data_IF_031148033100
#
_entry.id   IF_031148033100
#
_cell.length_a   1.000
_cell.length_b   1.000
_cell.length_c   1.000
_cell.angle_alpha   90.00
_cell.angle_beta   90.00
_cell.angle_gamma   90.00
#
_symmetry.space_group_name_H-M   'P 1'
#
loop_
_entity.id
_entity.type
_entity.pdbx_description
1 polymer ?
#
# COMPACT_ATOMS: atom_id res chain seq x y z
N UNK A 1 30.58 -24.17 2.14
CA UNK A 1 30.35 -23.34 0.86
C UNK A 1 29.22 -23.73 -0.04
N UNK A 2 28.58 -24.97 -0.36
CA UNK A 2 27.49 -25.18 -1.50
C UNK A 2 26.48 -25.05 -0.43
N UNK A 3 25.97 -25.58 0.79
CA UNK A 3 25.07 -24.66 1.71
C UNK A 3 25.00 -23.27 1.68
N UNK A 4 25.84 -22.59 1.66
CA UNK A 4 25.94 -21.22 2.03
C UNK A 4 25.05 -20.05 0.53
N UNK A 5 25.51 -21.09 -0.25
CA UNK A 5 25.49 -20.91 -2.04
C UNK A 5 23.72 -21.14 -1.90
N UNK A 6 23.47 -22.30 -1.85
CA UNK A 6 22.13 -22.99 -1.72
C UNK A 6 21.28 -21.87 -1.02
N UNK A 7 21.87 -21.74 0.04
CA UNK A 7 20.46 -20.51 0.53
C UNK A 7 20.58 -19.41 0.82
N UNK A 8 21.52 -18.93 -0.45
CA UNK A 8 21.81 -17.43 -1.14
C UNK A 8 20.81 -17.31 -2.03
N UNK A 9 20.65 -18.78 -2.91
CA UNK A 9 19.80 -18.47 -4.19
C UNK A 9 18.02 -18.89 -3.96
N UNK A 10 18.20 -19.89 -2.95
CA UNK A 10 16.63 -19.96 -2.13
C UNK A 10 15.83 -18.35 -1.55
N UNK A 11 16.72 -17.59 -1.01
CA UNK A 11 16.34 -16.76 -0.51
C UNK A 11 16.41 -15.58 -1.97
N UNK A 12 16.83 -15.68 -2.85
CA UNK A 12 17.06 -14.76 -3.90
C UNK A 12 15.65 -15.09 -4.72
N UNK A 13 15.41 -16.02 -4.84
CA UNK A 13 14.12 -16.58 -5.68
C UNK A 13 13.09 -16.05 -4.51
N UNK A 14 13.10 -16.48 -3.22
CA UNK A 14 11.69 -16.14 -2.46
C UNK A 14 11.64 -14.42 -2.58
N UNK A 15 13.00 -13.63 -2.23
CA UNK A 15 13.09 -11.94 -2.78
C UNK A 15 12.27 -12.11 -3.92
N UNK A 16 12.81 -12.27 -5.03
CA UNK A 16 12.24 -12.29 -6.12
C UNK A 16 11.11 -12.58 -6.81
N UNK A 17 10.36 -13.72 -6.08
CA UNK A 17 9.34 -14.52 -6.09
C UNK A 17 7.94 -12.90 -4.99
N UNK A 18 8.68 -12.69 -4.17
CA UNK A 18 7.84 -11.84 -3.31
C UNK A 18 7.96 -10.17 -3.89
N UNK A 19 9.08 -9.45 -3.89
CA UNK A 19 9.41 -8.19 -4.98
C UNK A 19 8.39 -8.52 -6.53
N UNK A 20 8.18 -9.62 -7.22
CA UNK A 20 7.80 -9.79 -8.22
C UNK A 20 6.23 -9.41 -8.24
N UNK A 21 5.71 -10.51 -7.23
CA UNK A 21 4.12 -10.50 -6.77
C UNK A 21 3.53 -8.72 -6.33
N UNK A 22 4.56 -8.35 -5.24
CA UNK A 22 4.07 -7.21 -4.35
C UNK A 22 4.13 -6.48 -5.65
N UNK A 23 4.71 -6.15 -6.43
CA UNK A 23 4.25 -5.24 -7.65
C UNK A 23 3.65 -5.63 -8.76
N UNK A 24 3.07 -6.67 -8.80
CA UNK A 24 2.06 -7.58 -9.67
C UNK A 24 0.74 -6.51 -9.74
N UNK A 25 0.21 -6.29 -10.57
CA UNK A 25 -0.88 -5.67 -10.64
C UNK A 25 -1.92 -6.18 -10.75
N UNK A 26 -2.40 -7.43 -10.30
CA UNK A 26 -3.41 -8.44 -9.69
C UNK A 26 -3.73 -7.93 -8.71
N UNK A 27 -4.93 -9.23 -8.22
CA UNK A 27 -5.72 -8.70 -6.86
C UNK A 27 -4.61 -9.33 -5.86
N UNK A 28 -3.87 -8.58 -4.72
CA UNK A 28 -3.09 -8.90 -3.94
C UNK A 28 -3.35 -10.13 -3.47
N UNK A 29 -4.81 -9.60 -2.99
CA UNK A 29 -5.40 -11.45 -1.72
C UNK A 29 -5.00 -12.81 -2.98
N UNK A 30 -5.46 -13.12 -4.61
CA UNK A 30 -4.60 -13.61 -4.86
C UNK A 30 -3.49 -14.26 -5.00
N UNK A 31 -2.75 -13.33 -5.04
CA UNK A 31 -1.17 -13.34 -5.42
C UNK A 31 -0.74 -13.80 -4.43
N UNK A 32 -1.05 -13.50 -2.60
CA UNK A 32 -0.80 -14.32 -1.45
C UNK A 32 -1.04 -15.85 -0.98
N UNK A 33 -2.54 -15.25 -1.28
CA UNK A 33 -2.73 -16.55 -1.22
C UNK A 33 -2.75 -18.00 -1.97
N UNK A 34 -2.12 -17.58 -3.46
CA UNK A 34 -1.69 -18.61 -4.61
C UNK A 34 -0.20 -18.67 -4.14
N UNK A 35 0.43 -18.04 -3.14
CA UNK A 35 1.35 -18.07 -2.60
C UNK A 35 1.87 -19.15 -1.71
N UNK A 36 0.72 -19.57 -0.90
CA UNK A 36 0.44 -20.69 0.24
C UNK A 36 -0.10 -21.55 -0.25
N UNK A 37 -0.53 -21.62 -1.57
CA UNK A 37 -0.86 -22.87 -2.31
C UNK A 37 -2.85 -22.62 -2.33
N UNK A 38 -3.01 -21.40 -2.26
CA UNK A 38 -4.75 -21.37 -1.52
C UNK A 38 -5.03 -20.66 -2.92
N UNK A 39 -6.22 -21.16 -3.65
CA UNK A 39 -6.73 -20.42 -4.62
C UNK A 39 -7.79 -19.53 -4.32
N UNK A 40 -7.71 -18.32 -5.08
CA UNK A 40 -8.94 -17.14 -4.39
C UNK A 40 -9.71 -16.45 -5.52
N UNK A 41 -10.64 -16.43 -5.87
CA UNK A 41 -10.84 -15.51 -7.21
C UNK A 41 -10.78 -14.46 -6.76
N UNK A 42 -10.19 -13.35 -7.67
CA UNK A 42 -10.43 -11.37 -7.48
C UNK A 42 -11.68 -10.95 -7.56
N UNK A 43 -12.66 -11.66 -8.45
CA UNK A 43 -13.51 -11.26 -7.73
C UNK A 43 -14.55 -11.23 -6.48
N UNK A 44 -14.23 -12.67 -5.61
CA UNK A 44 -14.41 -12.22 -4.42
C UNK A 44 -13.86 -10.85 -3.26
N UNK A 45 -12.56 -10.38 -4.13
CA UNK A 45 -11.71 -9.40 -3.55
C UNK A 45 -12.53 -8.51 -2.83
N UNK A 46 -13.88 -8.05 -3.63
CA UNK A 46 -14.71 -6.87 -3.18
C UNK A 46 -14.36 -5.43 -3.52
N UNK A 47 -13.36 -5.26 -4.02
CA UNK A 47 -12.26 -3.74 -3.82
C UNK A 47 -11.55 -3.86 -2.40
N UNK A 48 -11.37 -4.66 -1.86
CA UNK A 48 -10.56 -4.83 -0.18
C UNK A 48 -9.51 -4.45 -0.58
N UNK A 49 -8.62 -4.79 -1.47
CA UNK A 49 -7.57 -4.54 -1.86
C UNK A 49 -7.03 -2.92 -2.70
N UNK A 50 -5.99 -2.05 -2.84
CA UNK A 50 -5.47 -0.96 -3.53
C UNK A 50 -5.71 -1.66 -4.92
N UNK A 51 -5.24 -2.70 -5.40
CA UNK A 51 -4.99 -2.83 -7.28
C UNK A 51 -6.43 -3.55 -7.13
N UNK A 52 -7.26 -3.76 -7.07
CA UNK A 52 -9.03 -3.93 -6.94
C UNK A 52 -10.00 -2.88 -7.17
N UNK A 53 -9.20 -1.78 -6.01
CA UNK A 53 -9.66 -0.57 -6.31
C UNK A 53 -9.37 0.35 -7.19
N UNK A 54 -7.99 -0.01 -7.54
CA UNK A 54 -7.10 1.16 -8.76
C UNK A 54 -7.74 0.20 -10.30
N UNK A 55 -8.44 -0.83 -10.40
CA UNK A 55 -8.92 -1.53 -11.37
C UNK A 55 -10.56 -1.31 -11.72
N UNK A 56 -11.05 -0.47 -10.52
CA UNK A 56 -12.48 -0.50 -10.58
C UNK A 56 -12.64 1.25 -10.50
N UNK A 57 -12.04 1.69 -9.94
CA UNK A 57 -11.57 3.44 -10.83
C UNK A 57 -11.13 3.49 -12.09
N UNK A 58 -10.89 2.77 -13.16
CA UNK A 58 -10.77 2.72 -14.35
C UNK A 58 -9.02 2.54 -14.75
N UNK A 59 -8.71 2.18 -13.90
CA UNK A 59 -7.21 1.71 -14.11
C UNK A 59 -6.64 0.98 -15.32
N UNK A 60 -6.40 1.20 -16.49
CA UNK A 60 -6.18 0.47 -17.53
C UNK A 60 -4.85 0.02 -17.25
N UNK A 61 -4.33 -1.18 -17.70
CA UNK A 61 -3.10 -1.40 -17.55
C UNK A 61 -2.54 -2.82 -18.54
N UNK A 62 -2.22 -2.40 -19.47
CA UNK A 62 -1.70 -2.31 -20.60
C UNK A 62 -0.06 -3.73 -20.51
N UNK A 63 -0.46 -4.43 -21.64
CA UNK A 63 1.55 -5.14 -21.80
C UNK A 63 1.85 -4.10 -22.77
N UNK A 64 3.15 -3.36 -22.57
CA UNK A 64 3.73 -2.88 -23.04
C UNK A 64 5.30 -3.31 -23.59
N UNK A 65 5.41 -3.64 -24.62
CA UNK A 65 7.07 -3.99 -25.06
C UNK A 65 7.87 -2.91 -24.36
N UNK A 66 8.97 -3.11 -23.87
CA UNK A 66 10.12 -2.27 -23.52
C UNK A 66 11.25 -2.84 -23.66
N UNK A 67 11.53 -3.44 -24.42
CA UNK A 67 12.74 -3.73 -24.97
C UNK A 67 13.96 -2.98 -25.52
N UNK A 68 13.50 -2.13 -26.41
CA UNK A 68 14.05 -1.02 -26.45
C UNK A 68 14.96 -0.30 -25.44
N UNK A 69 13.52 -0.43 -24.79
CA UNK A 69 13.64 1.29 -23.46
C UNK A 69 15.34 0.32 -22.55
N UNK A 70 14.74 -1.15 -22.54
CA UNK A 70 15.49 -2.17 -21.30
C UNK A 70 17.09 -2.24 -22.25
N UNK A 71 17.14 -2.34 -23.57
CA UNK A 71 18.51 -2.21 -24.13
C UNK A 71 19.20 -0.61 -23.82
N UNK A 72 18.19 0.28 -24.26
CA UNK A 72 19.12 2.00 -23.90
C UNK A 72 19.44 1.73 -22.52
N UNK A 73 18.90 1.55 -21.41
CA UNK A 73 19.62 1.38 -20.28
C UNK A 73 21.03 0.61 -19.58
N UNK A 74 20.38 -0.42 -20.59
CA UNK A 74 21.80 -1.10 -20.31
C UNK A 74 23.11 -1.03 -21.06
N UNK A 75 23.10 -0.39 -22.02
CA UNK A 75 24.06 0.36 -22.57
C UNK A 75 24.57 1.66 -21.78
N UNK A 76 23.54 2.45 -21.31
CA UNK A 76 23.97 3.51 -20.66
C UNK A 76 24.84 2.96 -19.24
N UNK A 77 24.25 2.05 -18.72
CA UNK A 77 25.16 1.65 -17.60
C UNK A 77 26.16 0.94 -17.83
N UNK A 78 26.33 0.37 -19.14
CA UNK A 78 28.25 -0.38 -19.38
C UNK A 78 28.90 1.22 -19.96
N UNK A 79 28.39 2.38 -20.84
CA UNK A 79 29.11 3.03 -21.11
C UNK A 79 29.70 3.62 -19.95
N UNK A 80 28.59 4.33 -18.83
CA UNK A 80 29.31 4.67 -17.46
C UNK A 80 30.38 4.01 -16.78
N UNK A 81 30.11 2.09 -16.79
CA UNK A 81 30.86 1.23 -16.42
C UNK A 81 32.14 1.65 -16.85
N UNK A 82 32.11 1.60 -17.72
CA UNK A 82 33.90 1.84 -19.10
C UNK A 82 34.10 3.31 -18.98
N UNK A 83 33.55 4.18 -18.28
CA UNK A 83 34.00 5.44 -17.75
C UNK A 83 34.20 5.32 -16.08
N UNK A 84 34.61 4.30 -15.36
CA UNK A 84 34.70 4.28 -14.18
C UNK A 84 33.94 4.96 -13.49
N UNK A 85 32.39 5.15 -13.74
CA UNK A 85 31.13 5.91 -12.75
C UNK A 85 30.21 4.84 -12.95
N UNK A 86 30.06 4.34 -11.67
CA UNK A 86 29.26 3.63 -10.70
C UNK A 86 27.94 5.00 -10.84
N UNK A 87 26.19 4.13 -11.04
CA UNK A 87 25.21 4.64 -10.89
C UNK A 87 24.32 3.98 -9.97
N UNK A 88 23.62 4.75 -9.20
CA UNK A 88 22.45 4.03 -8.21
C UNK A 88 20.90 3.61 -9.38
N UNK A 89 19.96 3.04 -8.92
CA UNK A 89 18.91 2.95 -9.35
C UNK A 89 18.47 4.56 -9.60
N UNK A 90 18.49 5.16 -8.52
CA UNK A 90 17.36 6.42 -8.42
C UNK A 90 18.33 7.31 -9.46
N UNK A 91 19.46 7.25 -9.45
CA UNK A 91 20.66 8.15 -10.70
C UNK A 91 20.05 7.36 -11.63
N UNK A 92 19.93 5.98 -11.87
CA UNK A 92 19.43 5.19 -13.69
C UNK A 92 18.31 5.92 -13.90
N UNK A 93 17.08 6.13 -12.90
CA UNK A 93 15.83 6.53 -13.59
C UNK A 93 15.74 8.35 -13.21
N UNK A 94 16.72 8.64 -13.18
CA UNK A 94 16.55 10.11 -13.32
C UNK A 94 17.28 10.52 -14.55
N UNK A 95 18.13 10.00 -14.99
CA UNK A 95 18.90 9.83 -16.45
C UNK A 95 17.96 9.78 -17.28
N UNK A 96 17.47 8.49 -17.15
CA UNK A 96 16.12 8.05 -18.36
C UNK A 96 15.39 9.15 -18.76
N UNK A 97 14.89 9.99 -17.62
CA UNK A 97 14.08 10.73 -18.15
C UNK A 97 14.58 11.96 -18.04
N UNK A 98 15.73 12.49 -18.31
CA UNK A 98 16.37 13.77 -18.75
C UNK A 98 16.59 14.54 -17.36
N UNK A 99 16.96 14.20 -16.36
CA UNK A 99 16.97 14.89 -14.94
C UNK A 99 18.77 14.66 -14.74
N UNK A 100 18.94 15.43 -13.92
CA UNK A 100 20.60 15.46 -13.66
C UNK A 100 20.15 15.28 -11.66
N UNK A 101 20.98 14.49 -10.99
CA UNK A 101 21.57 14.78 -10.05
C UNK A 101 22.25 15.89 -9.59
N UNK A 102 21.77 16.71 -8.41
CA UNK A 102 22.12 17.53 -7.56
C UNK A 102 23.68 17.31 -7.56
N UNK A 103 24.80 17.93 -8.01
CA UNK A 103 25.87 17.77 -7.77
C UNK A 103 26.77 17.28 -8.65
N UNK A 104 26.16 16.34 -9.75
CA UNK A 104 27.12 16.20 -11.05
C UNK A 104 26.90 16.87 -11.86
N UNK A 105 26.39 18.67 -12.34
CA UNK A 105 26.38 19.32 -12.94
C UNK A 105 27.91 19.53 -13.83
N UNK A 106 29.15 18.89 -13.00
CA UNK A 106 30.59 19.64 -13.64
C UNK A 106 30.41 18.34 -14.65
N UNK A 107 29.58 17.35 -14.88
CA UNK A 107 29.68 16.25 -15.86
C UNK A 107 28.45 16.30 -16.61
N UNK A 108 27.78 17.24 -17.07
CA UNK A 108 26.35 17.72 -17.23
C UNK A 108 26.74 17.75 -19.26
N UNK A 109 27.32 17.53 -19.71
CA UNK A 109 27.96 17.31 -20.89
C UNK A 109 27.64 15.78 -21.32
N UNK A 110 28.96 15.61 -20.75
CA UNK A 110 29.44 14.03 -20.65
C UNK A 110 27.89 12.68 -20.07
N UNK A 111 26.82 13.13 -19.39
CA UNK A 111 25.73 12.81 -19.09
C UNK A 111 24.37 13.05 -20.58
N UNK A 112 24.99 13.92 -20.85
CA UNK A 112 23.29 14.94 -21.57
C UNK A 112 23.82 14.09 -22.83
N UNK A 113 24.95 13.61 -23.16
CA UNK A 113 25.54 13.12 -24.19
C UNK A 113 25.23 11.47 -24.63
N UNK A 114 24.88 11.38 -23.53
CA UNK A 114 24.15 9.54 -23.33
C UNK A 114 22.76 9.61 -23.84
N UNK A 115 23.08 8.58 -25.06
CA UNK A 115 22.00 7.95 -25.72
C UNK A 115 20.60 7.82 -25.24
N UNK A 116 20.76 7.37 -24.40
CA UNK A 116 19.09 6.68 -23.09
C UNK A 116 18.96 8.50 -22.55
N UNK A 117 20.15 9.20 -22.50
CA UNK A 117 19.14 10.34 -21.19
C UNK A 117 17.98 11.19 -22.08
N UNK A 118 17.06 11.56 -21.40
CA UNK A 118 15.90 11.67 -21.88
C UNK A 118 15.11 10.97 -22.35
N UNK A 119 15.17 10.11 -22.95
CA UNK A 119 14.58 8.98 -23.72
C UNK A 119 12.80 8.51 -23.24
N UNK A 120 12.91 8.53 -22.05
CA UNK A 120 11.65 8.05 -21.26
C UNK A 120 10.86 9.53 -20.45
N UNK A 121 11.15 10.52 -21.11
CA UNK A 121 11.00 11.68 -20.89
C UNK A 121 9.37 12.12 -21.48
N UNK A 122 8.21 12.21 -20.89
CA UNK A 122 6.74 12.26 -21.40
C UNK A 122 6.06 10.93 -21.52
N UNK A 123 6.83 9.84 -21.73
CA UNK A 123 6.42 8.60 -21.39
C UNK A 123 6.33 7.59 -20.22
N UNK A 124 7.27 8.22 -19.39
CA UNK A 124 7.47 6.86 -18.20
C UNK A 124 6.65 8.23 -16.88
N UNK A 125 6.34 7.97 -15.75
CA UNK A 125 6.59 8.59 -14.49
C UNK A 125 8.02 8.15 -13.91
N UNK A 126 8.54 8.46 -13.05
CA UNK A 126 9.45 8.11 -12.23
C UNK A 126 9.21 6.52 -11.54
N UNK A 127 7.88 6.27 -11.11
CA UNK A 127 7.74 4.94 -10.67
C UNK A 127 7.93 3.83 -11.56
N UNK A 128 7.50 4.56 -12.86
CA UNK A 128 7.36 3.40 -13.29
C UNK A 128 8.82 2.68 -14.70
N UNK A 129 9.32 4.10 -14.77
CA UNK A 129 10.87 3.72 -14.56
C UNK A 129 11.45 3.43 -13.68
N UNK A 130 11.46 3.19 -12.43
CA UNK A 130 11.80 2.15 -11.66
C UNK A 130 11.18 0.64 -11.39
N UNK A 131 10.06 1.01 -11.75
CA UNK A 131 9.55 -0.49 -12.05
C UNK A 131 10.39 -1.25 -12.81
N UNK A 132 10.99 -0.74 -14.72
CA UNK A 132 11.63 -1.00 -15.05
C UNK A 132 12.45 -1.36 -15.13
N UNK A 133 13.51 -0.67 -14.64
CA UNK A 133 14.87 -1.07 -13.86
C UNK A 133 15.11 -2.29 -12.49
N UNK A 134 14.11 -2.24 -11.59
CA UNK A 134 13.65 -3.46 -10.89
C UNK A 134 13.60 -4.66 -11.99
N UNK A 135 12.51 -4.81 -12.41
CA UNK A 135 12.64 -5.94 -13.46
C UNK A 135 13.53 -5.99 -14.16
N UNK A 136 14.24 -5.48 -14.89
CA UNK A 136 15.81 -5.78 -15.48
C UNK A 136 17.09 -6.34 -14.40
N UNK A 137 16.62 -5.79 -13.10
CA UNK A 137 17.66 -6.73 -12.03
C UNK A 137 17.18 -7.90 -11.88
N UNK A 138 15.91 -8.30 -11.35
CA UNK A 138 14.91 -9.48 -11.09
C UNK A 138 15.64 -10.20 -12.32
N UNK A 139 15.34 -9.99 -13.84
CA UNK A 139 15.79 -11.13 -14.68
C UNK A 139 17.48 -11.43 -15.20
N UNK A 140 18.33 -10.29 -14.04
CA UNK A 140 19.59 -10.41 -13.92
C UNK A 140 20.11 -9.54 -15.16
N UNK A 141 19.25 -8.93 -16.03
CA UNK A 141 20.25 -8.04 -17.40
C UNK A 141 20.91 -6.78 -16.16
N UNK A 142 20.91 -6.51 -14.97
CA UNK A 142 21.62 -5.66 -14.59
C UNK A 142 21.96 -6.57 -13.03
N UNK A 143 23.20 -6.25 -12.65
CA UNK A 143 23.23 -6.37 -10.91
C UNK A 143 22.82 -5.48 -10.12
N UNK A 144 23.10 -5.58 -8.71
CA UNK A 144 23.37 -4.98 -7.56
C UNK A 144 24.68 -5.03 -7.08
N UNK A 145 25.55 -3.97 -6.60
CA UNK A 145 26.79 -4.08 -6.06
C UNK A 145 27.13 -3.07 -4.93
N UNK A 146 27.34 -3.67 -4.05
CA UNK A 146 27.03 -2.54 -2.80
C UNK A 146 28.32 -2.15 -2.46
N UNK A 147 28.59 -1.26 -2.42
CA UNK A 147 29.89 -0.39 -1.96
C UNK A 147 29.99 0.36 -0.75
N UNK A 148 30.73 -0.25 0.49
CA UNK A 148 30.69 0.80 1.72
C UNK A 148 31.46 1.98 1.79
N UNK A 149 31.28 3.15 1.97
CA UNK A 149 31.67 4.00 1.73
C UNK A 149 33.08 4.31 3.39
N UNK A 150 33.79 4.96 3.88
CA UNK A 150 34.73 4.95 4.99
C UNK A 150 34.18 5.55 5.94
N UNK A 151 32.76 5.73 6.38
CA UNK A 151 32.11 5.76 7.62
C UNK A 151 30.98 4.90 7.18
N UNK A 152 31.34 3.68 6.91
CA UNK A 152 30.33 2.67 7.00
C UNK A 152 29.22 2.15 6.58
N UNK A 153 28.59 3.70 5.91
CA UNK A 153 27.51 2.76 5.34
C UNK A 153 27.96 2.50 3.88
N UNK A 154 27.00 1.74 3.36
CA UNK A 154 26.64 1.28 2.27
C UNK A 154 25.84 1.38 1.12
N UNK A 155 26.39 1.41 0.33
CA UNK A 155 25.47 2.12 -0.83
C UNK A 155 25.32 1.16 -1.98
N UNK A 156 24.15 1.07 -3.05
CA UNK A 156 23.99 -0.08 -3.76
C UNK A 156 24.26 1.06 -5.15
N UNK A 157 24.78 0.10 -5.92
CA UNK A 157 25.33 0.45 -7.62
C UNK A 157 25.13 -0.23 -8.20
N UNK A 158 24.36 0.23 -9.45
CA UNK A 158 23.91 -0.92 -10.92
C UNK A 158 25.28 -0.92 -11.43
N UNK A 159 25.35 -2.74 -12.02
CA UNK A 159 26.51 -3.02 -12.80
C UNK A 159 25.47 -3.82 -14.06
N UNK A 160 26.51 -4.38 -15.03
CA UNK A 160 25.81 -5.00 -15.74
C UNK A 160 25.84 -6.49 -15.33
N UNK A 161 24.72 -7.49 -15.58
CA UNK A 161 24.09 -8.69 -14.88
C UNK A 161 24.63 -9.78 -16.24
N UNK A 162 25.02 -10.76 -15.73
CA UNK A 162 24.99 -12.39 -16.57
C UNK A 162 23.72 -12.07 -17.57
N UNK A 163 22.97 -12.27 -17.32
CA UNK A 163 22.17 -12.23 -18.41
C UNK A 163 21.64 -11.09 -19.41
N UNK A 164 22.10 -9.96 -19.95
CA UNK A 164 22.62 -9.06 -20.32
C UNK A 164 22.90 -8.98 -21.34
N UNK A 165 23.95 -10.14 -22.40
CA UNK A 165 24.59 -10.37 -23.86
C UNK A 165 22.77 -11.08 -23.97
N UNK A 166 22.13 -11.85 -23.50
CA UNK A 166 20.24 -12.33 -23.87
C UNK A 166 19.29 -11.22 -24.33
N UNK A 167 19.56 -9.87 -23.66
CA UNK A 167 18.77 -8.68 -24.46
C UNK A 167 19.33 -8.30 -25.39
N UNK A 168 20.50 -8.03 -25.41
CA UNK A 168 21.11 -7.77 -26.72
C UNK A 168 21.15 -8.74 -27.88
N UNK A 169 21.32 -9.95 -27.34
CA UNK A 169 20.69 -10.97 -29.01
C UNK A 169 19.29 -10.68 -29.30
N UNK A 170 18.37 -9.84 -28.72
CA UNK A 170 17.27 -9.71 -29.08
C UNK A 170 15.98 -10.44 -28.43
N UNK A 171 16.61 -10.74 -26.94
CA UNK A 171 15.56 -11.49 -25.95
C UNK A 171 14.12 -10.04 -25.43
N UNK A 172 13.30 -10.43 -26.11
CA UNK A 172 12.13 -9.18 -25.49
C UNK A 172 11.36 -9.40 -24.33
N UNK A 173 11.34 -8.16 -23.69
CA UNK A 173 11.13 -7.81 -22.42
C UNK A 173 9.54 -6.75 -22.97
N UNK A 174 8.11 -7.84 -22.05
CA UNK A 174 7.04 -7.31 -21.88
C UNK A 174 7.13 -6.86 -20.77
N UNK A 175 6.18 -5.92 -20.09
CA UNK A 175 5.83 -5.19 -18.66
C UNK A 175 4.52 -4.95 -18.75
N UNK A 176 3.85 -5.01 -17.59
CA UNK A 176 2.38 -4.41 -17.58
C UNK A 176 2.86 -3.51 -17.37
N UNK A 177 2.56 -2.77 -17.89
CA UNK A 177 2.48 -0.75 -17.57
C UNK A 177 0.73 -0.32 -17.23
N UNK A 178 0.77 1.18 -16.40
CA UNK A 178 -0.46 1.30 -15.60
C UNK A 178 -0.67 2.47 -16.57
N UNK A 179 -1.41 2.49 -18.00
CA UNK A 179 -1.64 3.80 -18.70
C UNK A 179 -2.56 4.54 -17.68
N UNK A 180 -2.32 5.57 -17.34
CA UNK A 180 -3.25 6.41 -17.10
C UNK A 180 -3.45 7.56 -18.15
N UNK A 181 -4.06 6.73 -18.80
CA UNK A 181 -4.80 7.63 -19.96
C UNK A 181 -5.51 8.79 -20.00
N UNK A 182 -5.42 9.74 -19.23
CA UNK A 182 -6.27 11.04 -19.26
C UNK A 182 -6.94 11.29 -20.75
N UNK A 183 -8.39 10.29 -20.69
CA UNK A 183 -9.31 10.84 -21.71
C UNK A 183 -9.67 12.23 -21.06
N UNK A 184 -9.38 12.97 -22.16
CA UNK A 184 -9.48 14.58 -22.13
C UNK A 184 -10.86 14.94 -21.63
N UNK A 185 -11.67 14.25 -21.79
CA UNK A 185 -13.09 14.36 -20.98
C UNK A 185 -12.76 14.89 -20.02
N UNK A 186 -12.09 14.38 -19.35
CA UNK A 186 -12.32 14.67 -17.69
C UNK A 186 -11.84 16.25 -17.32
N UNK A 187 -11.19 16.82 -18.00
CA UNK A 187 -10.43 18.26 -17.82
C UNK A 187 -10.97 19.26 -17.56
N UNK A 188 -12.64 19.03 -17.85
CA UNK A 188 -13.95 20.18 -17.87
C UNK A 188 -14.60 19.91 -16.72
N UNK A 189 -13.99 19.09 -15.95
CA UNK A 189 -14.79 18.83 -13.89
C UNK A 189 -13.83 19.32 -12.85
N UNK A 190 -12.81 18.90 -13.40
CA UNK A 190 -11.70 19.81 -12.11
C UNK A 190 -11.41 21.15 -12.38
N UNK A 191 -11.74 21.79 -13.44
CA UNK A 191 -11.67 23.28 -13.24
C UNK A 191 -13.02 23.82 -12.60
N UNK A 192 -14.05 23.78 -12.76
CA UNK A 192 -14.75 23.64 -11.93
C UNK A 192 -15.00 23.27 -10.31
N UNK A 193 -14.44 22.46 -9.80
CA UNK A 193 -13.76 21.66 -8.64
C UNK A 193 -12.78 23.23 -7.87
N UNK A 194 -11.74 23.71 -8.93
CA UNK A 194 -10.91 24.58 -8.35
C UNK A 194 -11.43 25.80 -8.17
N UNK A 195 -12.60 26.28 -8.58
CA UNK A 195 -13.08 27.53 -7.54
C UNK A 195 -13.92 28.07 -6.95
N UNK A 196 -13.86 26.71 -6.15
CA UNK A 196 -14.83 27.08 -4.60
C UNK A 196 -13.78 26.19 -3.65
N UNK A 197 -12.23 26.33 -3.27
CA UNK A 197 -11.82 25.84 -2.27
C UNK A 197 -11.08 27.38 -2.07
N UNK A 198 -11.58 28.16 -1.33
CA UNK A 198 -10.51 29.23 -0.74
C UNK A 198 -11.58 29.90 0.34
N UNK A 199 -11.39 29.37 1.42
CA UNK A 199 -10.95 29.66 2.22
C UNK A 199 -10.76 28.16 3.69
N UNK A 200 -9.35 28.58 4.63
CA UNK A 200 -9.07 27.81 5.17
C UNK A 200 -9.30 28.47 6.37
N UNK A 201 -8.79 28.13 7.88
CA UNK A 201 -8.44 27.13 8.11
C UNK A 201 -8.87 26.20 9.72
N UNK A 202 -8.35 25.18 10.14
CA UNK A 202 -7.05 24.52 10.64
C UNK A 202 -7.53 22.84 11.10
N UNK A 203 -6.31 22.51 10.93
CA UNK A 203 -6.16 21.04 12.08
C UNK A 203 -6.85 19.94 12.38
N UNK A 204 -6.83 18.88 11.29
CA UNK A 204 -6.90 17.42 12.53
C UNK A 204 -6.32 16.81 11.36
N UNK A 205 -5.49 15.95 11.82
CA UNK A 205 -4.64 14.51 11.24
C UNK A 205 -5.83 13.43 10.90
N UNK A 206 -5.01 12.77 9.92
CA UNK A 206 -6.72 11.59 8.86
C UNK A 206 -6.30 10.35 9.76
N UNK A 207 -6.96 10.27 10.61
CA UNK A 207 -7.39 9.14 10.98
C UNK A 207 -8.20 8.06 10.29
N UNK A 208 -7.54 6.80 10.12
CA UNK A 208 -8.14 6.00 9.24
C UNK A 208 -9.88 5.42 9.25
N UNK A 209 -10.38 6.19 8.57
CA UNK A 209 -11.54 5.28 8.32
C UNK A 209 -11.73 3.87 7.84
N UNK A 210 -11.84 2.78 8.64
CA UNK A 210 -12.43 1.68 7.98
C UNK A 210 -14.41 2.13 7.70
N UNK A 211 -14.20 1.61 7.02
CA UNK A 211 -16.12 1.82 6.80
C UNK A 211 -16.85 0.82 7.42
N UNK A 212 -17.64 1.42 8.50
CA UNK A 212 -18.70 0.88 9.33
C UNK A 212 -18.98 -0.13 8.52
N UNK A 213 -19.35 -1.17 9.16
CA UNK A 213 -20.79 -2.58 8.37
C UNK A 213 -21.64 -1.51 8.11
N UNK A 214 -22.39 -1.70 7.06
CA UNK A 214 -23.84 -1.93 6.66
C UNK A 214 -25.14 -1.15 7.61
N UNK A 215 -25.56 0.02 7.76
CA UNK A 215 -26.44 0.72 8.29
C UNK A 215 -28.21 -0.39 7.99
N UNK A 216 -27.87 -1.55 7.97
CA UNK A 216 -28.52 -2.58 8.26
C UNK A 216 -29.57 -3.07 8.90
N UNK A 217 -29.42 -2.56 10.33
CA UNK A 217 -30.43 -2.62 11.31
C UNK A 217 -30.86 -1.46 12.02
N UNK A 218 -32.58 -1.85 12.26
CA UNK A 218 -33.20 -0.72 12.81
C UNK A 218 -32.60 0.21 14.07
N UNK A 219 -32.25 1.25 13.84
CA UNK A 219 -31.49 1.89 15.22
C UNK A 219 -32.98 1.92 15.73
N UNK A 220 -32.58 1.36 17.46
CA UNK A 220 -33.58 1.80 18.29
C UNK A 220 -33.70 3.35 18.95
N UNK A 221 -32.31 3.78 19.06
CA UNK A 221 -32.43 5.07 19.20
C UNK A 221 -31.51 6.35 18.21
N UNK A 222 -31.73 7.20 18.03
CA UNK A 222 -31.63 8.65 16.83
C UNK A 222 -29.87 8.41 16.85
N UNK A 223 -29.25 8.67 15.76
CA UNK A 223 -27.70 8.56 15.53
C UNK A 223 -26.70 8.99 16.77
N UNK A 224 -27.52 10.54 16.88
CA UNK A 224 -25.95 11.35 17.74
C UNK A 224 -26.03 10.51 19.31
N UNK A 225 -27.64 9.91 19.90
CA UNK A 225 -27.44 9.11 21.26
C UNK A 225 -26.28 7.72 20.99
N UNK A 226 -26.42 7.21 19.45
CA UNK A 226 -25.98 5.94 19.43
C UNK A 226 -24.48 6.58 19.24
N UNK A 227 -23.87 7.35 19.17
CA UNK A 227 -22.73 8.08 19.12
C UNK A 227 -22.06 8.52 20.33
N UNK A 228 -23.15 8.93 21.03
CA UNK A 228 -22.60 9.67 22.23
C UNK A 228 -22.49 7.93 23.89
N UNK A 229 -23.43 7.17 23.19
CA UNK A 229 -23.53 5.87 24.31
C UNK A 229 -22.37 4.88 23.45
N UNK A 230 -21.77 5.46 22.23
CA UNK A 230 -20.22 4.31 22.34
C UNK A 230 -19.28 5.27 22.95
N UNK A 231 -19.30 6.91 23.34
CA UNK A 231 -18.62 7.55 23.42
C UNK A 231 -18.16 6.88 25.41
N UNK A 232 -19.60 6.80 25.54
CA UNK A 232 -19.53 6.41 27.35
C UNK A 232 -18.94 4.88 27.57
N UNK A 233 -19.33 4.41 26.89
CA UNK A 233 -18.51 2.88 25.98
C UNK A 233 -17.03 2.75 26.49
N UNK A 234 -16.81 3.61 25.92
CA UNK A 234 -15.24 3.48 25.07
C UNK A 234 -14.64 3.89 26.51
N UNK A 235 -15.32 5.42 27.34
CA UNK A 235 -14.58 5.85 28.52
C UNK A 235 -14.45 4.39 29.68
N UNK A 236 -15.69 3.98 30.18
CA UNK A 236 -16.01 3.21 30.36
C UNK A 236 -14.68 2.02 30.29
N UNK A 237 -14.37 1.42 29.25
CA UNK A 237 -13.51 0.57 28.76
C UNK A 237 -12.01 1.34 28.78
N UNK A 238 -12.13 1.86 28.98
CA UNK A 238 -10.46 2.71 29.21
C UNK A 238 -10.52 2.69 30.89
N UNK A 239 -11.29 2.88 31.98
CA UNK A 239 -11.32 3.25 32.97
C UNK A 239 -11.13 1.72 33.91
N UNK A 240 -11.60 0.63 33.00
CA UNK A 240 -11.41 -0.85 33.29
C UNK A 240 -10.11 -1.36 33.07
N UNK A 241 -9.35 -0.89 31.61
CA UNK A 241 -8.20 -1.06 31.26
C UNK A 241 -7.64 -0.48 32.18
N UNK A 242 -7.42 0.37 32.64
CA UNK A 242 -6.68 0.74 34.04
C UNK A 242 -6.28 0.15 35.10
N UNK A 243 -7.29 -0.44 35.77
CA UNK A 243 -7.55 -0.99 36.96
C UNK A 243 -7.02 -2.33 36.51
N UNK A 244 -7.16 -3.38 35.26
CA UNK A 244 -6.97 -4.31 34.96
C UNK A 244 -5.37 -4.65 34.68
N UNK A 245 -5.15 -3.57 34.46
CA UNK A 245 -3.60 -3.40 33.27
C UNK A 245 -4.00 -4.60 31.62
N UNK A 246 -4.67 -3.83 31.14
CA UNK A 246 -5.36 -4.83 30.02
C UNK A 246 -5.41 -3.88 28.79
N UNK A 247 -4.98 -4.65 27.32
CA UNK A 247 -5.57 -3.93 26.52
C UNK A 247 -6.98 -3.60 26.60
N UNK A 248 -7.60 -2.53 25.78
CA UNK A 248 -8.54 -2.46 25.12
C UNK A 248 -9.58 -3.31 24.66
N UNK A 249 -9.09 -4.03 23.61
CA UNK A 249 -9.62 -5.34 23.30
C UNK A 249 -10.21 -6.49 23.76
N UNK A 250 -9.69 -6.50 25.15
CA UNK A 250 -9.35 -7.58 25.99
C UNK A 250 -10.81 -7.62 26.54
N UNK A 251 -11.32 -6.71 27.01
CA UNK A 251 -12.48 -6.03 27.40
C UNK A 251 -13.65 -6.21 26.63
N UNK A 252 -13.58 -4.73 25.72
CA UNK A 252 -14.42 -5.53 24.43
C UNK A 252 -14.20 -4.22 23.39
N UNK A 253 -14.36 -5.28 22.25
CA UNK A 253 -13.67 -4.45 20.67
C UNK A 253 -14.85 -3.34 20.29
N UNK A 254 -13.81 -2.68 19.66
CA UNK A 254 -14.39 -1.26 18.87
C UNK A 254 -15.76 -1.80 18.30
N UNK A 255 -15.92 -2.83 17.67
CA UNK A 255 -17.65 -3.35 16.87
C UNK A 255 -18.12 -3.82 18.01
N UNK A 256 -17.96 -4.47 18.95
CA UNK A 256 -18.52 -4.49 20.21
C UNK A 256 -19.16 -3.42 20.59
N UNK A 257 -18.78 -2.44 20.63
CA UNK A 257 -18.90 -1.40 21.97
C UNK A 257 -20.31 -0.32 20.77
N UNK A 258 -19.73 -0.79 19.12
CA UNK A 258 -20.62 0.25 18.06
C UNK A 258 -22.07 -0.93 18.01
N UNK A 259 -21.97 -2.11 18.30
CA UNK A 259 -23.36 -3.41 18.24
C UNK A 259 -23.90 -2.67 19.30
N UNK A 260 -23.15 -2.47 20.38
CA UNK A 260 -24.46 -2.41 22.07
C UNK A 260 -24.64 -1.29 22.02
N UNK A 261 -24.23 0.31 21.35
CA UNK A 261 -24.40 1.52 20.72
C UNK A 261 -25.29 1.53 20.27
N UNK A 262 -25.76 0.73 19.27
CA UNK A 262 -27.36 0.63 18.00
C UNK A 262 -28.09 -0.21 18.55
N UNK A 263 -27.60 -1.49 19.32
CA UNK A 263 -28.94 -2.24 19.75
C UNK A 263 -29.35 -1.87 21.33
N UNK A 264 -28.77 -1.39 21.72
CA UNK A 264 -29.13 -0.61 23.35
C UNK A 264 -29.90 -1.41 24.19
N UNK A 265 -28.53 -2.82 24.71
CA UNK A 265 -29.80 -4.25 25.17
C UNK A 265 -29.94 -3.71 26.80
N UNK A 266 -30.81 -4.08 27.36
CA UNK A 266 -31.29 -3.92 28.76
C UNK A 266 -31.33 -4.78 29.11
N UNK A 267 -31.12 -6.36 28.69
CA UNK A 267 -30.95 -7.61 29.61
C UNK A 267 -30.05 -8.00 29.22
N UNK A 268 -29.29 -8.96 29.48
CA UNK A 268 -27.89 -9.96 29.75
C UNK A 268 -28.11 -10.73 28.64
N UNK A 269 -29.35 -11.44 28.05
CA UNK A 269 -30.23 -12.30 26.99
C UNK A 269 -29.61 -11.15 25.53
N UNK A 270 -30.15 -10.29 25.70
CA UNK A 270 -30.23 -8.85 24.45
C UNK A 270 -28.44 -8.77 24.31
N UNK A 271 -27.74 -9.04 25.33
CA UNK A 271 -26.25 -8.67 25.11
C UNK A 271 -25.50 -9.50 24.72
N UNK A 272 -26.24 -10.97 24.97
CA UNK A 272 -25.15 -12.41 24.07
C UNK A 272 -25.43 -12.09 22.74
N UNK A 273 -26.80 -11.57 22.85
CA UNK A 273 -27.24 -11.93 21.07
C UNK A 273 -26.29 -11.41 20.10
N UNK A 274 -25.24 -9.96 20.90
CA UNK A 274 -24.50 -9.12 20.54
C UNK A 274 -23.39 -10.00 19.27
N UNK A 275 -22.97 -9.68 18.16
CA UNK A 275 -21.81 -10.07 17.77
C UNK A 275 -20.40 -9.32 18.47
N UNK A 276 -19.69 -10.24 18.79
CA UNK A 276 -18.92 -9.45 19.44
C UNK A 276 -18.35 -9.58 20.96
N UNK A 277 -19.56 -10.04 21.90
CA UNK A 277 -19.83 -9.82 23.03
C UNK A 277 -20.25 -10.76 23.56
N UNK A 278 -19.15 -12.28 23.77
CA UNK A 278 -19.19 -13.72 24.16
C UNK A 278 -19.41 -13.77 25.12
N UNK A 279 -19.91 -15.02 25.62
CA UNK A 279 -20.79 -14.82 26.57
C UNK A 279 -19.63 -14.83 28.42
N UNK A 280 -18.35 -15.30 27.75
CA UNK A 280 -17.49 -14.74 28.90
C UNK A 280 -17.58 -12.82 29.59
N UNK A 281 -17.73 -12.67 28.41
CA UNK A 281 -17.53 -10.86 28.81
C UNK A 281 -18.97 -10.37 29.53
N UNK A 282 -20.12 -10.96 28.53
CA UNK A 282 -21.09 -10.94 29.38
C UNK A 282 -21.32 -11.20 30.45
N UNK A 283 -20.78 -12.26 31.10
CA UNK A 283 -20.73 -13.14 32.75
C UNK A 283 -19.93 -12.03 33.36
N UNK A 284 -18.70 -11.14 32.67
CA UNK A 284 -17.96 -10.45 33.68
C UNK A 284 -18.01 -9.33 33.71
N UNK A 285 -18.39 -8.43 32.80
CA UNK A 285 -18.72 -7.10 32.61
C UNK A 285 -20.14 -6.70 32.29
N UNK A 286 -21.14 -7.31 31.64
CA UNK A 286 -22.48 -7.24 31.50
C UNK A 286 -23.35 -6.61 32.50
N UNK A 287 -23.29 -6.88 33.53
CA UNK A 287 -23.88 -6.28 34.72
C UNK A 287 -23.78 -4.46 34.92
N UNK A 288 -22.27 -4.10 34.38
CA UNK A 288 -21.37 -2.68 34.21
C UNK A 288 -21.83 -2.17 33.43
N UNK A 289 -21.94 -2.86 31.64
CA UNK A 289 -22.44 -2.33 30.27
C UNK A 289 -23.95 -2.19 30.62
N UNK A 290 -24.94 -3.08 31.47
CA UNK A 290 -26.19 -3.03 30.85
C UNK A 290 -26.61 -1.48 32.07
N UNK A 291 -25.42 -1.44 33.05
CA UNK A 291 -26.42 -0.26 34.46
C UNK A 291 -25.94 1.09 33.26
N UNK A 292 -24.75 1.56 32.22
CA UNK A 292 -24.35 2.05 31.46
C UNK A 292 -25.47 2.59 30.77
N UNK A 293 -26.06 1.54 30.23
CA UNK A 293 -27.17 1.55 29.01
C UNK A 293 -29.11 2.15 29.39
N UNK A 294 -28.67 1.78 30.86
CA UNK A 294 -30.04 2.12 31.45
C UNK A 294 -29.49 3.54 32.24
N UNK A 295 -28.63 3.74 32.51
CA UNK A 295 -28.18 5.25 33.15
C UNK A 295 -28.80 5.83 32.35
N UNK A 296 -28.29 6.08 31.01
CA UNK A 296 -27.99 6.76 29.61
C UNK A 296 -29.44 6.75 28.84
N UNK A 297 -30.72 5.83 28.92
CA UNK A 297 -31.70 5.61 28.00
C UNK A 297 -32.70 6.34 29.26
N UNK A 298 -32.41 6.47 31.16
CA UNK A 298 -33.23 7.22 31.98
C UNK A 298 -33.08 8.41 31.85
N UNK A 299 -31.65 8.91 31.54
CA UNK A 299 -31.46 10.22 31.70
C UNK A 299 -31.75 11.35 30.51
N UNK A 300 -31.55 10.32 29.07
CA UNK A 300 -32.74 10.98 28.20
C UNK A 300 -33.86 10.84 27.34
N UNK A 301 -34.92 10.11 28.51
CA UNK A 301 -36.03 9.68 28.20
C UNK A 301 -36.23 9.09 27.27
N UNK A 302 -35.26 8.07 26.33
CA UNK A 302 -35.12 6.97 25.71
C UNK A 302 -35.85 5.84 26.03
N UNK A 303 -36.81 5.10 24.95
CA UNK A 303 -37.43 3.86 24.73
C UNK A 303 -36.36 2.91 23.95
N UNK A 304 -36.75 1.93 24.54
CA UNK A 304 -35.30 1.14 23.34
C UNK A 304 -36.23 0.09 22.87
#
# INVERSE_FOLDING_TARGET
MIEYCENQVSRTILLDIFMTKCRQIECRRTSLLEYFGEHFDSRECHATCDNCKNRDAGGITEKTDVTDDCVAILNMVRKLQEACESITLVQASQLFLGQLSKGKERKKDEMTSLEAFGRGKGRYERSEIERVIYHMILRQYLSEMDKKNAMGFTSTFLTSGSNANNLLRGERVHLICKTRRKTKSFERIDQKRKKQKKIVPEAASPVNIVPLPSDSQPRRIPGHHVEALAQLLKDWRASVCDNFNVMPYHILPTSGIAAIANAVPTTSTELSEIDGVGRIRVKKYGEAIISIVQSYLQKHNLKP
#
